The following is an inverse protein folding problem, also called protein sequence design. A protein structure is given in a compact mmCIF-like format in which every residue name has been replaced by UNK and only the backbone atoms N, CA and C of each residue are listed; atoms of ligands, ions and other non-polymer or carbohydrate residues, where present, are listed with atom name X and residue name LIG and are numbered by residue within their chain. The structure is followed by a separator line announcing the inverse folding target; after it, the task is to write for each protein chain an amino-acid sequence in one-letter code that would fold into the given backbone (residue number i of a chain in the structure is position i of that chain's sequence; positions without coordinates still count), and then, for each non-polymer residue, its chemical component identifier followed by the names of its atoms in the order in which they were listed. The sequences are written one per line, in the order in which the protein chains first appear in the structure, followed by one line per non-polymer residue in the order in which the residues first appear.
data_IF_071156477853
#
_entry.id   IF_071156477853
#
_cell.length_a   1.000
_cell.length_b   1.000
_cell.length_c   1.000
_cell.angle_alpha   90.00
_cell.angle_beta   90.00
_cell.angle_gamma   90.00
#
_symmetry.space_group_name_H-M   'P 1'
#
loop_
_entity.id
_entity.type
_entity.pdbx_description
1 polymer ?
#
# COMPACT_ATOMS: atom_id res chain seq x y z
N UNK A 1 9.67 5.36 32.54
CA UNK A 1 10.65 4.56 30.92
C UNK A 1 9.66 4.89 30.27
N UNK A 2 9.55 5.00 29.15
CA UNK A 2 8.36 5.28 27.87
C UNK A 2 8.65 4.09 27.11
N UNK A 3 7.64 3.67 26.77
CA UNK A 3 7.57 2.48 25.58
C UNK A 3 6.23 2.95 24.57
N UNK A 4 6.91 3.00 23.83
CA UNK A 4 6.34 3.25 22.42
C UNK A 4 5.87 2.01 21.03
N UNK A 5 4.60 2.44 20.86
CA UNK A 5 3.86 1.01 20.63
C UNK A 5 3.18 1.22 19.31
N UNK A 6 3.12 0.34 18.34
CA UNK A 6 2.84 1.01 16.65
C UNK A 6 1.24 -0.35 17.24
N UNK A 7 -0.02 -0.13 16.78
CA UNK A 7 -1.37 -0.62 17.20
C UNK A 7 -1.57 -0.75 15.57
N UNK A 8 -2.08 -1.62 14.92
CA UNK A 8 -2.60 -2.00 13.82
C UNK A 8 -4.01 -2.27 13.95
N UNK A 9 -5.24 -1.55 13.30
CA UNK A 9 -6.85 -1.71 13.30
C UNK A 9 -7.10 -2.97 12.56
N UNK A 10 -7.86 -3.30 13.17
CA UNK A 10 -9.17 -4.55 12.28
C UNK A 10 -10.01 -4.34 11.87
N UNK A 11 -10.43 -4.17 10.58
CA UNK A 11 -11.25 -3.69 9.81
C UNK A 11 -12.73 -4.87 9.62
N UNK A 12 -13.71 -4.69 10.09
CA UNK A 12 -15.03 -5.39 9.91
C UNK A 12 -15.52 -4.57 8.60
N UNK A 13 -16.33 -5.69 8.13
CA UNK A 13 -17.11 -5.26 7.19
C UNK A 13 -18.75 -5.72 7.33
N UNK A 14 -19.72 -4.87 7.31
CA UNK A 14 -21.18 -5.33 7.31
C UNK A 14 -21.07 -4.60 5.73
N UNK A 15 -22.28 -5.56 5.20
CA UNK A 15 -23.07 -5.19 3.48
C UNK A 15 -22.60 -3.60 2.84
N UNK A 16 -23.25 -2.71 4.09
CA UNK A 16 -22.67 -1.27 3.67
C UNK A 16 -21.72 -0.28 3.70
N UNK A 17 -21.32 -0.29 4.48
CA UNK A 17 -19.72 0.41 5.30
C UNK A 17 -18.28 -1.17 5.62
N UNK A 18 -16.98 -0.45 5.64
CA UNK A 18 -15.76 -0.80 6.27
C UNK A 18 -15.90 0.15 7.24
N UNK A 19 -15.53 -0.39 8.60
CA UNK A 19 -15.30 0.12 10.32
C UNK A 19 -14.31 -0.65 10.74
N UNK A 20 -13.50 0.69 11.65
CA UNK A 20 -12.84 -0.19 12.81
C UNK A 20 -13.31 -1.16 13.80
N UNK A 21 -13.24 -1.93 13.72
CA UNK A 21 -14.20 -3.00 14.80
C UNK A 21 -13.05 -3.40 16.06
N UNK A 22 -11.48 -2.41 15.94
CA UNK A 22 -10.44 -2.85 17.02
C UNK A 22 -9.48 -2.34 16.12
N UNK A 23 -8.48 -2.96 17.35
CA UNK A 23 -7.06 -2.84 17.08
C UNK A 23 -6.11 -3.97 18.07
N UNK A 24 -5.00 -4.44 17.73
CA UNK A 24 -4.22 -5.03 18.04
C UNK A 24 -2.55 -4.52 18.46
N UNK A 25 -1.97 -4.87 19.18
CA UNK A 25 -0.36 -4.59 19.49
C UNK A 25 0.61 -5.23 18.28
N UNK A 26 1.19 -4.28 17.32
CA UNK A 26 1.84 -4.71 16.12
C UNK A 26 3.12 -5.02 16.59
N UNK A 27 3.62 -3.57 17.03
CA UNK A 27 5.20 -3.90 18.11
C UNK A 27 5.48 -2.80 19.20
N UNK A 28 6.31 -3.12 19.81
CA UNK A 28 6.86 -2.04 21.02
C UNK A 28 8.67 -2.24 20.88
N UNK A 29 8.53 -0.63 21.41
CA UNK A 29 9.62 -0.05 20.89
C UNK A 29 10.20 0.53 22.52
N UNK A 30 11.26 0.30 23.10
CA UNK A 30 11.80 1.23 23.87
C UNK A 30 12.34 2.77 23.41
N UNK A 31 13.21 2.80 22.13
CA UNK A 31 13.28 3.85 21.76
C UNK A 31 12.45 4.43 20.91
N UNK A 32 12.74 5.95 20.74
CA UNK A 32 11.72 6.93 20.44
C UNK A 32 11.98 6.94 18.22
N UNK A 33 13.16 7.02 18.49
CA UNK A 33 13.46 7.12 17.14
C UNK A 33 13.58 5.19 16.01
N UNK A 34 13.38 4.30 16.89
CA UNK A 34 13.41 2.98 16.15
C UNK A 34 12.07 3.01 15.89
N UNK A 35 11.11 3.52 16.82
CA UNK A 35 10.06 3.57 16.90
C UNK A 35 9.21 3.96 15.30
N UNK A 36 9.67 5.45 15.25
CA UNK A 36 9.40 6.05 14.15
C UNK A 36 10.04 5.88 12.79
N UNK A 37 11.31 5.50 12.60
CA UNK A 37 11.90 4.53 11.76
C UNK A 37 10.76 3.64 11.24
N UNK A 38 10.14 2.88 12.14
CA UNK A 38 9.62 1.52 12.15
C UNK A 38 8.19 1.60 11.21
N UNK A 39 7.40 2.85 12.11
CA UNK A 39 6.55 3.48 11.44
C UNK A 39 6.60 4.14 10.18
N UNK A 40 7.59 4.84 9.91
CA UNK A 40 7.75 6.05 8.46
C UNK A 40 7.52 4.72 7.46
N UNK A 41 8.37 3.23 7.21
CA UNK A 41 8.68 2.06 6.78
C UNK A 41 6.89 1.47 6.84
N UNK A 42 6.42 1.59 7.70
CA UNK A 42 4.60 1.06 7.75
C UNK A 42 3.92 1.88 6.33
N UNK A 43 3.92 3.72 6.63
CA UNK A 43 3.55 4.30 5.71
C UNK A 43 3.47 4.25 4.46
N UNK A 44 5.33 3.85 4.18
CA UNK A 44 5.94 3.55 2.44
C UNK A 44 5.31 2.46 2.12
N UNK A 45 5.02 1.35 2.96
CA UNK A 45 4.65 0.16 2.35
C UNK A 45 2.95 -0.15 2.14
N UNK A 46 1.97 0.77 3.02
CA UNK A 46 1.04 1.05 2.66
C UNK A 46 0.69 1.59 1.89
N UNK A 47 1.39 2.67 0.93
CA UNK A 47 1.11 3.48 0.26
C UNK A 47 1.10 2.96 -1.17
N UNK A 48 2.23 1.84 -1.03
CA UNK A 48 2.49 0.64 -1.81
C UNK A 48 1.17 -0.18 -2.23
N UNK A 49 0.81 -0.38 -1.55
CA UNK A 49 -0.22 -1.64 -1.48
C UNK A 49 -1.63 -0.93 -1.71
N UNK A 50 -1.78 0.00 -2.81
CA UNK A 50 -2.94 0.36 -3.00
C UNK A 50 -3.35 0.12 -4.72
N UNK A 51 -4.53 -0.93 -4.48
CA UNK A 51 -5.15 -1.81 -5.75
C UNK A 51 -4.94 -1.13 -6.70
N UNK A 52 -4.28 -1.38 -7.94
CA UNK A 52 -4.03 -0.52 -9.07
C UNK A 52 -5.42 -0.91 -10.00
N UNK A 53 -6.01 -2.13 -9.51
CA UNK A 53 -7.46 -2.09 -10.59
C UNK A 53 -8.53 -1.33 -9.96
N UNK A 54 -8.27 -0.89 -8.58
CA UNK A 54 -9.42 0.28 -8.60
C UNK A 54 -9.25 1.61 -9.13
N UNK A 55 -7.85 1.78 -9.29
CA UNK A 55 -7.77 3.48 -10.43
C UNK A 55 -8.26 3.61 -11.24
N UNK A 56 -9.16 4.66 -11.03
CA UNK A 56 -10.61 4.40 -12.35
C UNK A 56 -9.37 5.28 -13.71
N UNK A 57 -8.23 5.28 -13.30
CA UNK A 57 -7.69 6.35 -14.91
C UNK A 57 -7.02 4.91 -15.49
N UNK A 58 -6.53 4.01 -14.76
CA UNK A 58 -6.26 2.63 -14.83
C UNK A 58 -6.99 1.49 -15.66
N UNK A 59 -8.33 1.83 -15.22
CA UNK A 59 -9.71 0.96 -15.63
C UNK A 59 -9.96 1.17 -16.77
N UNK A 60 -10.30 1.95 -17.09
CA UNK A 60 -10.40 2.90 -18.89
C UNK A 60 -9.40 2.74 -19.88
N UNK A 61 -7.86 2.55 -19.35
CA UNK A 61 -7.04 2.95 -20.27
C UNK A 61 -6.68 1.98 -21.47
N UNK A 62 -6.25 3.07 -22.71
CA UNK A 62 -6.16 1.43 -23.83
C UNK A 62 -4.71 1.06 -23.20
N UNK A 63 -4.12 0.53 -23.92
CA UNK A 63 -2.72 -0.59 -24.40
C UNK A 63 -1.57 0.44 -24.49
N UNK A 64 -2.04 1.76 -25.35
CA UNK A 64 -1.09 2.39 -25.32
C UNK A 64 -0.56 2.92 -23.60
N UNK A 65 -1.68 3.93 -23.73
CA UNK A 65 -1.37 4.77 -22.31
C UNK A 65 -0.57 4.01 -21.04
N UNK A 66 -1.15 2.50 -21.16
CA UNK A 66 -0.92 1.31 -19.86
C UNK A 66 0.23 0.78 -20.11
N UNK A 67 1.27 0.71 -21.72
CA UNK A 67 2.63 0.39 -21.67
C UNK A 67 3.37 1.80 -21.45
N UNK A 68 2.86 2.97 -21.65
CA UNK A 68 3.64 4.29 -21.23
C UNK A 68 3.32 4.45 -19.34
N UNK A 69 2.98 3.92 -18.92
CA UNK A 69 2.85 4.07 -17.47
C UNK A 69 3.52 2.55 -17.07
N UNK A 70 3.68 1.53 -17.45
CA UNK A 70 4.56 0.56 -17.40
C UNK A 70 6.17 0.87 -17.54
N UNK A 71 6.35 1.74 -18.79
CA UNK A 71 7.88 1.77 -19.19
C UNK A 71 8.35 2.84 -17.80
N UNK A 72 7.46 4.21 -17.52
CA UNK A 72 7.50 5.01 -16.46
C UNK A 72 7.91 4.77 -15.05
N UNK A 73 7.12 3.28 -14.65
CA UNK A 73 6.65 2.78 -13.53
C UNK A 73 8.65 1.76 -13.47
N UNK A 74 8.96 1.25 -14.49
CA UNK A 74 10.11 0.72 -14.46
C UNK A 74 11.48 1.22 -14.86
N UNK A 75 11.40 2.55 -15.45
CA UNK A 75 12.09 3.62 -15.39
C UNK A 75 12.74 4.14 -14.08
N UNK A 76 11.56 4.54 -13.00
CA UNK A 76 11.72 5.04 -11.80
C UNK A 76 11.89 3.46 -10.85
N UNK A 77 11.43 2.61 -10.85
CA UNK A 77 11.29 1.52 -9.79
C UNK A 77 12.51 0.35 -10.29
N UNK A 78 12.60 -0.18 -11.53
CA UNK A 78 12.71 -1.38 -12.11
C UNK A 78 12.03 -2.37 -11.76
N UNK A 79 10.99 -2.32 -11.85
CA UNK A 79 9.68 -2.96 -11.63
C UNK A 79 8.70 -2.89 -12.72
N UNK A 80 8.04 -3.72 -13.44
CA UNK A 80 6.82 -3.34 -14.16
C UNK A 80 5.56 -3.85 -13.67
N UNK A 81 4.40 -3.20 -13.68
CA UNK A 81 3.20 -3.39 -13.16
C UNK A 81 2.10 -3.74 -14.33
N UNK A 82 2.76 -4.06 -16.06
CA UNK A 82 1.95 -4.59 -16.69
C UNK A 82 2.57 -5.38 -17.57
N UNK A 83 1.95 -6.66 -17.38
CA UNK A 83 2.08 -7.99 -18.16
C UNK A 83 1.39 -8.90 -19.00
N UNK A 84 1.38 -9.51 -19.62
CA UNK A 84 0.61 -10.43 -20.51
C UNK A 84 -0.47 -9.78 -20.71
N UNK A 85 -0.82 -8.75 -20.58
CA UNK A 85 -2.86 -7.62 -20.70
C UNK A 85 -3.12 -7.68 -19.62
N UNK A 86 -2.47 -7.92 -18.61
CA UNK A 86 -2.95 -7.66 -17.26
C UNK A 86 -2.28 -7.01 -16.13
N UNK A 87 -2.39 -6.83 -15.36
CA UNK A 87 -2.25 -5.64 -14.38
C UNK A 87 -1.58 -5.88 -13.22
N UNK A 88 -0.37 -5.43 -12.41
CA UNK A 88 0.08 -6.45 -10.94
C UNK A 88 -1.10 -5.99 -10.05
N UNK A 89 -1.75 -6.54 -9.11
CA UNK A 89 -2.56 -6.37 -8.28
C UNK A 89 -2.34 -5.04 -7.38
N UNK A 90 -1.04 -4.64 -7.32
CA UNK A 90 -0.88 -3.98 -6.05
C UNK A 90 0.58 -2.85 -7.03
N UNK A 91 0.59 -1.51 -6.51
CA UNK A 91 1.57 -0.67 -6.91
C UNK A 91 2.85 -1.21 -6.38
N UNK A 92 4.07 -1.30 -7.14
CA UNK A 92 5.25 -1.39 -7.16
C UNK A 92 6.34 -0.58 -5.79
#
# INVERSE_FOLDING_TARGET
MSTYVIREKYFGYNDEVFYVSGNRINKVFQDKEQAEVAYKQLEINGARDFALYEVESLFDADEALLKQLDDFVFLRCGEHIYQEGSFSRYAA
#
